data_IF_916750204665
#
_entry.id   IF_916750204665
#
_cell.length_a   1.000
_cell.length_b   1.000
_cell.length_c   1.000
_cell.angle_alpha   90.00
_cell.angle_beta   90.00
_cell.angle_gamma   90.00
#
_symmetry.space_group_name_H-M   'P 1'
#
loop_
_entity.id
_entity.type
_entity.pdbx_description
1 polymer ?
#
# COMPACT_ATOMS: atom_id res chain seq x y z
N UNK A 1 37.47 -25.39 3.36
CA UNK A 1 36.68 -24.65 4.45
C UNK A 1 35.29 -24.52 3.84
N UNK A 2 34.08 -25.12 4.31
CA UNK A 2 32.97 -24.86 3.65
C UNK A 2 32.37 -23.59 4.06
N UNK A 3 32.66 -22.56 2.55
CA UNK A 3 31.84 -21.08 2.92
C UNK A 3 30.27 -21.49 3.41
N UNK A 4 30.02 -20.90 4.35
CA UNK A 4 28.19 -20.87 4.89
C UNK A 4 28.05 -19.71 3.89
N UNK A 5 27.48 -19.60 3.21
CA UNK A 5 26.40 -18.56 2.02
C UNK A 5 25.22 -18.41 2.98
N UNK A 6 25.28 -17.22 3.25
CA UNK A 6 24.00 -16.53 3.86
C UNK A 6 22.92 -16.12 2.62
N UNK A 7 21.26 -17.05 2.61
CA UNK A 7 20.29 -16.58 1.84
C UNK A 7 20.51 -15.07 1.34
N UNK A 8 20.88 -14.82 0.11
CA UNK A 8 20.56 -13.18 -0.71
C UNK A 8 19.71 -12.49 -0.23
N UNK A 9 18.17 -13.04 -0.37
CA UNK A 9 16.93 -12.48 0.01
C UNK A 9 16.70 -12.30 1.42
N UNK A 10 17.30 -12.76 2.12
CA UNK A 10 17.10 -12.70 3.77
C UNK A 10 18.23 -11.70 4.07
N UNK A 11 19.70 -11.92 3.55
CA UNK A 11 20.58 -10.61 3.53
C UNK A 11 20.41 -9.16 2.98
N UNK A 12 19.12 -8.88 1.87
CA UNK A 12 19.11 -8.36 1.39
C UNK A 12 17.74 -7.34 2.11
N UNK A 13 16.99 -8.17 3.17
CA UNK A 13 16.10 -7.74 3.76
C UNK A 13 16.59 -7.59 5.16
N UNK A 14 17.92 -7.87 5.52
CA UNK A 14 18.36 -6.95 6.88
C UNK A 14 19.14 -5.80 6.41
N UNK A 15 19.83 -6.16 4.74
CA UNK A 15 20.28 -4.34 4.51
C UNK A 15 19.14 -3.66 4.46
N UNK A 16 17.98 -3.79 3.94
CA UNK A 16 16.48 -2.75 4.26
C UNK A 16 16.61 -2.23 5.40
N UNK A 17 16.85 -3.30 6.67
CA UNK A 17 16.58 -2.89 7.98
C UNK A 17 17.68 -2.30 8.77
N UNK A 18 18.65 -2.05 7.99
CA UNK A 18 19.90 -0.96 8.40
C UNK A 18 19.54 0.42 8.20
N UNK A 19 18.40 0.37 6.97
CA UNK A 19 17.80 2.03 6.58
C UNK A 19 16.65 2.19 7.26
N UNK A 20 15.87 1.21 7.98
CA UNK A 20 15.41 1.58 9.69
C UNK A 20 16.24 2.26 10.65
N UNK A 21 17.32 1.92 10.75
CA UNK A 21 18.74 1.88 11.64
C UNK A 21 18.65 3.45 11.60
N UNK A 22 18.92 4.16 10.66
CA UNK A 22 19.11 5.31 10.13
C UNK A 22 18.01 6.44 10.67
N UNK A 23 16.71 5.62 10.15
CA UNK A 23 15.37 6.05 10.65
C UNK A 23 15.44 6.67 11.75
N UNK A 24 16.03 5.84 12.75
CA UNK A 24 15.31 5.10 14.12
C UNK A 24 16.56 6.06 14.94
N UNK A 25 18.38 6.55 14.44
CA UNK A 25 18.98 7.19 15.15
C UNK A 25 18.83 9.38 15.27
N UNK A 26 18.98 9.36 16.48
CA UNK A 26 18.19 10.83 16.44
C UNK A 26 19.33 11.56 16.52
N UNK A 27 20.71 11.01 16.00
CA UNK A 27 21.74 12.07 15.55
C UNK A 27 21.19 12.73 13.85
N UNK A 28 20.67 11.90 13.31
CA UNK A 28 19.98 12.52 11.84
C UNK A 28 19.33 13.51 12.13
N UNK A 29 19.26 14.26 11.49
CA UNK A 29 18.25 14.95 10.85
C UNK A 29 16.50 14.82 10.99
N UNK A 30 15.71 15.19 11.71
CA UNK A 30 14.52 14.81 11.61
C UNK A 30 13.64 14.24 10.30
N UNK A 31 13.76 15.84 9.38
CA UNK A 31 13.48 14.97 7.75
C UNK A 31 14.17 14.11 6.78
N UNK A 32 15.59 13.76 7.36
CA UNK A 32 16.18 12.60 6.59
C UNK A 32 15.58 11.47 7.52
N UNK A 33 15.36 11.57 8.52
CA UNK A 33 14.92 10.02 9.07
C UNK A 33 13.27 9.78 8.54
N UNK A 34 12.38 10.99 8.53
CA UNK A 34 11.35 10.30 7.50
C UNK A 34 11.65 10.00 6.14
N UNK A 35 12.84 10.32 5.44
CA UNK A 35 13.29 10.22 4.54
C UNK A 35 13.80 8.75 4.20
N UNK A 36 14.81 8.23 5.35
CA UNK A 36 14.90 6.84 5.80
C UNK A 36 13.58 6.17 5.56
N UNK A 37 12.30 6.09 6.11
CA UNK A 37 11.21 5.74 6.54
C UNK A 37 10.65 5.56 5.04
N UNK A 38 10.80 6.62 3.96
CA UNK A 38 10.70 6.44 2.32
C UNK A 38 11.29 5.38 1.66
N UNK A 39 12.21 5.18 2.58
CA UNK A 39 13.63 4.65 1.45
C UNK A 39 13.14 3.14 1.52
N UNK A 40 12.98 2.87 2.73
CA UNK A 40 13.00 1.61 3.41
C UNK A 40 11.19 0.80 3.00
N UNK A 41 10.22 1.74 2.70
CA UNK A 41 9.10 0.81 2.00
C UNK A 41 9.16 1.39 0.56
N UNK A 42 9.80 2.33 -0.46
CA UNK A 42 10.04 1.85 -1.71
C UNK A 42 10.96 0.34 -1.97
N UNK A 43 12.30 0.35 -1.22
CA UNK A 43 12.82 -0.49 -1.35
C UNK A 43 11.94 -2.31 -0.87
N UNK A 44 11.12 -1.89 -0.05
CA UNK A 44 10.31 -3.24 0.35
C UNK A 44 8.89 -3.38 -0.88
N UNK A 45 8.46 -2.43 -1.13
CA UNK A 45 7.85 -2.80 -2.92
C UNK A 45 8.43 -3.34 -3.37
N UNK A 46 10.10 -2.99 -4.34
CA UNK A 46 10.38 -3.33 -5.26
C UNK A 46 11.30 -4.67 -5.16
N UNK A 47 11.02 -5.34 -3.19
CA UNK A 47 11.48 -6.40 -3.18
C UNK A 47 10.42 -7.97 -3.23
N UNK A 48 8.66 -6.91 -2.89
CA UNK A 48 7.75 -7.72 -3.15
C UNK A 48 7.55 -7.94 -4.54
N UNK A 49 7.67 -6.83 -5.57
CA UNK A 49 7.10 -6.82 -6.78
C UNK A 49 8.46 -7.48 -7.55
N UNK A 50 9.80 -7.98 -7.27
CA UNK A 50 10.80 -8.88 -7.78
C UNK A 50 11.35 -9.96 -7.37
N UNK A 51 11.36 -10.48 -5.99
CA UNK A 51 12.04 -11.26 -5.04
C UNK A 51 11.00 -12.20 -4.36
N UNK A 52 10.38 -11.61 -4.04
CA UNK A 52 9.19 -12.43 -3.44
C UNK A 52 8.17 -13.27 -4.55
N UNK A 53 7.77 -12.18 -5.65
CA UNK A 53 7.13 -12.66 -6.48
C UNK A 53 7.34 -14.20 -7.36
N UNK A 54 9.19 -13.81 -7.39
CA UNK A 54 10.09 -15.15 -8.01
C UNK A 54 9.74 -16.14 -7.53
N UNK A 55 9.97 -16.19 -5.92
CA UNK A 55 10.33 -16.90 -5.25
C UNK A 55 8.67 -17.62 -4.32
N UNK A 56 7.48 -17.22 -4.97
CA UNK A 56 6.06 -17.58 -5.02
C UNK A 56 5.68 -18.23 -5.78
N UNK A 57 6.43 -17.84 -7.60
CA UNK A 57 6.46 -19.04 -8.40
C UNK A 57 7.15 -20.24 -8.68
N UNK A 58 8.45 -20.06 -7.94
CA UNK A 58 9.07 -21.13 -7.97
C UNK A 58 8.37 -22.46 -6.33
N UNK A 59 7.89 -21.72 -5.81
CA UNK A 59 6.94 -22.56 -4.86
C UNK A 59 5.59 -23.37 -5.38
N UNK A 60 5.13 -22.87 -6.70
CA UNK A 60 3.96 -22.92 -7.32
C UNK A 60 4.48 -24.32 -8.40
N UNK A 61 5.93 -24.21 -9.07
CA UNK A 61 6.37 -25.07 -9.21
C UNK A 61 6.85 -26.24 -8.74
N UNK A 62 7.65 -25.71 -7.31
CA UNK A 62 7.84 -27.13 -6.15
C UNK A 62 6.31 -27.88 -6.57
N UNK A 63 5.62 -27.87 -6.41
CA UNK A 63 3.76 -28.24 -6.17
C UNK A 63 3.64 -29.10 -7.00
N UNK A 64 4.13 -28.62 -8.64
CA UNK A 64 3.86 -29.63 -9.58
C UNK A 64 5.40 -30.65 -10.13
N UNK A 65 6.11 -30.74 -8.56
CA UNK A 65 7.59 -31.70 -8.43
C UNK A 65 8.67 -31.36 -9.42
N UNK A 66 8.99 -29.84 -9.21
CA UNK A 66 10.25 -28.89 -9.39
C UNK A 66 10.85 -28.62 -8.55
N UNK A 67 11.97 -29.39 -7.79
CA UNK A 67 12.40 -29.28 -6.22
C UNK A 67 13.89 -28.45 -6.65
N UNK A 68 13.40 -26.75 -5.92
CA UNK A 68 14.35 -25.93 -6.39
C UNK A 68 15.07 -25.56 -5.08
N UNK A 69 16.50 -25.91 -4.43
CA UNK A 69 16.97 -25.33 -3.06
C UNK A 69 17.43 -23.93 -3.50
N UNK A 70 16.88 -23.23 -2.50
CA UNK A 70 17.16 -21.51 -2.71
C UNK A 70 18.23 -21.74 -1.20
N UNK A 71 19.62 -21.81 -1.11
CA UNK A 71 20.69 -21.84 0.03
C UNK A 71 20.15 -22.48 1.00
N UNK A 72 19.34 -23.75 1.27
CA UNK A 72 18.93 -24.70 2.35
C UNK A 72 17.99 -24.27 2.86
N UNK A 73 17.09 -23.88 1.52
CA UNK A 73 15.85 -23.29 1.85
C UNK A 73 15.00 -23.69 0.44
N UNK A 74 13.46 -24.60 1.10
CA UNK A 74 12.13 -24.90 0.20
C UNK A 74 11.90 -23.44 0.27
N UNK A 75 11.51 -23.33 -1.37
CA UNK A 75 10.01 -21.80 -1.16
C UNK A 75 9.49 -21.59 -0.10
N UNK A 76 8.73 -22.70 -0.14
CA UNK A 76 8.07 -22.44 0.83
C UNK A 76 8.54 -21.51 2.57
N UNK A 77 9.89 -22.34 3.00
CA UNK A 77 10.11 -22.09 3.93
C UNK A 77 10.69 -21.03 4.22
N UNK A 78 11.17 -20.05 3.16
CA UNK A 78 11.97 -18.92 2.78
C UNK A 78 10.85 -18.02 2.60
N UNK A 79 9.73 -18.23 2.22
CA UNK A 79 8.35 -17.32 2.07
C UNK A 79 8.11 -17.07 3.35
N UNK A 80 7.93 -18.06 4.27
CA UNK A 80 7.60 -18.17 5.27
C UNK A 80 8.64 -17.45 6.30
N UNK A 81 9.84 -17.15 6.33
CA UNK A 81 10.70 -16.43 7.39
C UNK A 81 10.80 -15.10 6.16
N UNK A 82 10.49 -14.88 5.23
CA UNK A 82 10.56 -13.52 4.84
C UNK A 82 9.38 -12.98 5.69
N UNK A 83 8.30 -13.40 5.30
CA UNK A 83 6.94 -12.73 6.10
C UNK A 83 7.27 -12.84 7.28
N UNK A 84 7.93 -13.21 8.33
CA UNK A 84 8.02 -13.14 9.37
C UNK A 84 8.82 -11.38 9.75
N UNK A 85 10.16 -11.58 8.74
CA UNK A 85 10.89 -10.80 8.75
C UNK A 85 9.68 -9.25 8.52
N UNK A 86 9.17 -8.89 7.22
CA UNK A 86 8.73 -8.36 6.82
C UNK A 86 7.89 -7.95 8.22
N UNK A 87 7.08 -8.46 8.46
CA UNK A 87 6.29 -8.48 10.21
C UNK A 87 6.64 -7.67 10.85
N UNK A 88 7.82 -7.64 11.45
CA UNK A 88 9.11 -7.36 12.59
C UNK A 88 9.38 -5.86 11.76
N UNK A 89 9.66 -5.64 10.81
CA UNK A 89 10.61 -4.48 9.96
C UNK A 89 8.97 -3.77 9.95
N UNK A 90 8.02 -4.14 10.00
CA UNK A 90 6.72 -2.98 9.47
C UNK A 90 6.26 -2.63 10.75
N UNK A 91 6.31 -3.25 11.93
CA UNK A 91 6.04 -3.03 12.82
C UNK A 91 7.12 -2.03 13.66
N UNK A 92 8.74 -1.97 13.27
CA UNK A 92 8.96 -1.08 13.57
C UNK A 92 9.13 0.08 13.06
N UNK A 93 8.76 0.12 11.49
CA UNK A 93 8.79 1.39 11.29
C UNK A 93 7.67 2.31 11.20
N UNK A 94 6.58 1.40 11.88
CA UNK A 94 5.60 2.22 12.61
C UNK A 94 6.12 2.77 13.89
N UNK A 95 6.45 2.18 14.91
CA UNK A 95 7.20 2.57 15.98
C UNK A 95 7.92 4.10 15.61
N UNK A 96 8.98 3.65 14.37
CA UNK A 96 9.96 4.79 14.66
C UNK A 96 9.34 6.28 13.85
N UNK A 97 7.98 5.89 13.02
CA UNK A 97 7.09 6.86 12.28
C UNK A 97 5.86 7.68 13.44
N UNK A 98 5.57 7.13 14.39
CA UNK A 98 5.06 7.29 15.58
C UNK A 98 6.33 8.58 16.27
N UNK A 99 7.43 8.08 16.32
CA UNK A 99 8.56 8.80 17.32
C UNK A 99 8.84 10.34 16.57
N UNK A 100 8.77 9.97 14.97
CA UNK A 100 8.81 11.03 14.09
C UNK A 100 7.87 12.28 14.32
N UNK A 101 6.30 11.58 14.50
CA UNK A 101 5.17 12.45 14.86
C UNK A 101 5.75 13.10 16.01
N UNK A 102 5.92 13.10 17.25
CA UNK A 102 6.19 13.35 18.26
C UNK A 102 7.18 14.17 18.31
N UNK A 103 8.15 14.14 17.58
CA UNK A 103 9.20 15.25 17.24
C UNK A 103 8.82 16.28 16.80
N UNK A 104 7.79 15.72 15.08
CA UNK A 104 7.77 16.80 14.86
C UNK A 104 6.75 18.17 15.38
N UNK A 105 6.31 17.86 16.67
CA UNK A 105 5.23 18.44 17.42
C UNK A 105 6.46 19.57 18.30
N UNK A 106 7.61 19.44 18.58
CA UNK A 106 8.73 20.13 19.10
C UNK A 106 8.90 21.46 17.29
N UNK A 107 8.78 21.16 16.49
CA UNK A 107 9.22 22.07 15.83
C UNK A 107 7.61 23.07 15.18
N UNK A 108 6.54 22.39 16.13
CA UNK A 108 5.23 23.07 15.57
C UNK A 108 4.80 22.66 13.88
N UNK A 109 4.98 21.47 14.23
CA UNK A 109 4.02 20.59 13.01
C UNK A 109 3.78 19.33 13.57
N UNK A 110 2.33 19.80 13.20
CA UNK A 110 1.42 18.39 13.28
C UNK A 110 0.68 17.76 12.26
N UNK A 111 0.96 16.38 12.04
CA UNK A 111 0.43 15.67 10.70
C UNK A 111 -0.84 15.41 11.44
N UNK A 112 -2.22 15.87 11.65
CA UNK A 112 -3.93 15.91 11.78
C UNK A 112 -4.56 14.71 10.42
N UNK A 113 -5.16 13.81 11.34
CA UNK A 113 -6.68 13.24 10.57
C UNK A 113 -7.90 14.04 10.51
N UNK A 114 -8.98 13.31 10.11
CA UNK A 114 -10.13 14.28 9.44
C UNK A 114 -10.80 14.30 10.85
N UNK A 115 -10.69 13.73 12.02
CA UNK A 115 -11.19 14.04 13.32
C UNK A 115 -10.79 14.88 14.07
N UNK A 116 -9.54 15.48 13.57
CA UNK A 116 -8.75 16.58 14.16
C UNK A 116 -9.04 18.36 14.29
N UNK A 117 -9.81 18.00 12.81
CA UNK A 117 -10.10 19.03 12.35
C UNK A 117 -10.52 20.36 13.46
N UNK A 118 -10.13 21.28 13.11
CA UNK A 118 -10.99 22.46 13.62
C UNK A 118 -11.93 23.39 12.19
N UNK A 119 -12.78 24.01 12.51
CA UNK A 119 -14.20 24.78 11.87
C UNK A 119 -13.53 25.22 10.46
N UNK A 120 -12.70 25.92 10.99
CA UNK A 120 -11.62 26.78 9.82
C UNK A 120 -10.82 25.96 8.70
N UNK A 121 -10.50 24.75 9.43
CA UNK A 121 -9.91 23.55 8.78
C UNK A 121 -10.68 22.63 7.50
N UNK A 122 -11.83 22.27 8.52
CA UNK A 122 -12.94 21.55 7.78
C UNK A 122 -13.41 22.20 6.36
N UNK A 123 -13.26 23.66 6.39
CA UNK A 123 -14.31 24.76 5.73
C UNK A 123 -12.99 24.33 4.72
N UNK A 124 -11.71 24.94 4.83
CA UNK A 124 -10.85 24.60 3.72
C UNK A 124 -10.33 23.40 3.16
N UNK A 125 -11.00 22.23 3.78
CA UNK A 125 -10.69 20.59 3.48
C UNK A 125 -12.30 20.55 2.30
N UNK A 126 -13.25 21.16 2.79
CA UNK A 126 -14.33 20.75 1.93
C UNK A 126 -14.17 21.71 0.73
N UNK A 127 -13.96 22.81 0.88
CA UNK A 127 -13.06 23.77 -0.44
C UNK A 127 -12.60 23.07 -1.56
N UNK A 128 -11.13 22.68 -0.61
CA UNK A 128 -9.97 21.76 -1.61
C UNK A 128 -10.61 19.99 -2.48
N UNK A 129 -11.30 20.36 -1.65
CA UNK A 129 -12.46 18.43 -2.13
C UNK A 129 -13.08 19.39 -3.04
N UNK A 130 -14.09 20.09 -3.00
CA UNK A 130 -14.87 20.67 -4.24
C UNK A 130 -14.15 21.00 -5.66
N UNK A 131 -13.09 22.01 -5.28
CA UNK A 131 -12.68 22.48 -6.70
C UNK A 131 -11.64 22.28 -6.96
N UNK A 132 -10.62 21.08 -6.65
CA UNK A 132 -9.50 20.50 -6.99
C UNK A 132 -9.55 18.78 -7.37
N UNK A 133 -10.34 18.03 -6.07
CA UNK A 133 -10.26 16.86 -5.89
C UNK A 133 -11.69 16.07 -6.55
N UNK A 134 -12.47 16.84 -6.36
CA UNK A 134 -14.02 16.22 -6.75
C UNK A 134 -13.84 15.91 -8.06
N UNK A 135 -13.21 16.83 -9.05
CA UNK A 135 -13.20 17.04 -10.73
C UNK A 135 -12.52 15.71 -10.75
N UNK A 136 -11.56 15.73 -10.32
CA UNK A 136 -10.59 14.24 -11.10
C UNK A 136 -10.87 13.00 -9.94
N UNK A 137 -11.63 12.43 -8.83
CA UNK A 137 -12.40 11.63 -8.52
C UNK A 137 -12.96 10.56 -9.36
N UNK A 138 -12.37 9.23 -9.18
CA UNK A 138 -13.26 7.69 -9.45
C UNK A 138 -13.24 7.49 -8.82
N UNK A 139 -14.28 6.86 -8.36
CA UNK A 139 -15.17 6.31 -7.61
C UNK A 139 -15.93 4.75 -7.89
N UNK A 140 -15.23 4.04 -8.24
CA UNK A 140 -15.86 2.43 -8.25
C UNK A 140 -16.75 1.54 -7.52
N UNK A 141 -18.09 1.59 -7.23
CA UNK A 141 -18.39 0.52 -6.75
C UNK A 141 -18.47 -1.06 -6.54
N UNK A 142 -17.93 -1.79 -6.08
CA UNK A 142 -17.64 -3.19 -6.08
C UNK A 142 -19.36 -3.59 -6.19
N UNK A 143 -19.97 -3.63 -6.79
CA UNK A 143 -21.12 -4.72 -6.81
C UNK A 143 -21.05 -5.90 -6.81
N UNK A 144 -22.21 -7.38 -6.46
CA UNK A 144 -21.83 -8.11 -6.81
C UNK A 144 -21.01 -8.91 -8.20
N UNK A 145 -20.58 -8.47 -8.65
CA UNK A 145 -20.17 -8.91 -9.80
C UNK A 145 -18.80 -9.85 -10.23
N UNK A 146 -19.27 -10.42 -10.96
CA UNK A 146 -17.62 -11.42 -11.18
C UNK A 146 -16.26 -10.98 -11.03
N UNK A 147 -16.00 -9.41 -11.45
CA UNK A 147 -14.93 -9.24 -11.77
C UNK A 147 -14.36 -7.94 -10.73
N UNK A 148 -13.77 -8.21 -10.05
CA UNK A 148 -12.91 -7.13 -9.21
C UNK A 148 -12.29 -5.72 -10.52
N UNK A 149 -12.24 -4.53 -9.80
CA UNK A 149 -11.63 -3.69 -10.78
C UNK A 149 -10.20 -3.67 -10.74
N UNK A 150 -9.09 -3.59 -11.89
CA UNK A 150 -8.13 -3.65 -11.63
C UNK A 150 -7.59 -2.87 -11.20
N UNK A 151 -6.65 -2.74 -9.95
CA UNK A 151 -6.23 -2.02 -9.09
C UNK A 151 -4.63 -1.74 -9.83
N UNK A 152 -4.09 -0.25 -9.82
CA UNK A 152 -2.95 0.25 -10.36
C UNK A 152 -1.76 -0.18 -9.52
N UNK A 153 -0.99 -0.55 -10.01
CA UNK A 153 0.30 -0.82 -9.02
C UNK A 153 0.85 0.23 -8.47
N UNK A 154 1.67 0.69 -6.95
CA UNK A 154 1.90 1.85 -6.63
C UNK A 154 0.75 2.91 -6.62
N UNK A 155 -0.45 2.65 -6.62
CA UNK A 155 -1.37 3.44 -5.95
C UNK A 155 -2.01 3.54 -4.70
N UNK A 156 -2.52 4.15 -4.46
CA UNK A 156 -3.20 4.21 -2.73
C UNK A 156 -4.56 4.12 -3.04
N UNK A 157 -5.74 3.47 -2.42
CA UNK A 157 -6.75 3.33 -2.66
C UNK A 157 -7.49 3.56 -1.21
N UNK A 158 -9.03 4.22 -1.11
CA UNK A 158 -9.81 4.18 0.27
C UNK A 158 -10.58 2.56 -0.42
N UNK A 159 -10.97 1.69 0.45
CA UNK A 159 -11.54 0.88 0.31
C UNK A 159 -12.77 1.63 1.23
N UNK A 160 -14.30 1.47 0.63
CA UNK A 160 -14.64 1.52 1.57
C UNK A 160 -16.35 0.89 1.75
N UNK A 161 -16.81 0.49 2.91
CA UNK A 161 -17.58 -0.71 2.97
C UNK A 161 -18.62 1.05 3.80
N UNK A 162 -20.12 0.68 3.12
CA UNK A 162 -21.65 1.43 3.02
C UNK A 162 -22.44 0.37 3.65
N UNK A 163 -22.86 0.54 5.20
CA UNK A 163 -23.89 -0.18 5.29
C UNK A 163 -25.55 0.48 5.53
N UNK A 164 -26.50 -0.20 4.75
CA UNK A 164 -27.94 0.49 4.63
C UNK A 164 -28.60 -1.15 5.71
N UNK A 165 -29.18 -0.76 6.23
CA UNK A 165 -30.18 -1.85 6.81
C UNK A 165 -29.86 -3.58 6.84
N UNK A 166 -28.58 -3.40 7.05
CA UNK A 166 -27.67 -4.99 7.50
C UNK A 166 -27.07 -5.18 6.30
N UNK A 167 -27.06 -4.43 5.00
CA UNK A 167 -27.03 -4.85 3.46
C UNK A 167 -25.57 -3.97 3.31
N UNK A 168 -24.88 -4.71 3.09
CA UNK A 168 -23.23 -3.63 2.90
C UNK A 168 -23.31 -3.68 1.47
N UNK A 169 -22.34 -2.53 0.93
CA UNK A 169 -22.22 -2.22 -0.34
C UNK A 169 -20.47 -1.80 -0.24
N UNK A 170 -20.05 -2.14 -0.92
CA UNK A 170 -18.20 -1.90 -1.04
C UNK A 170 -17.77 -1.09 -2.55
N UNK A 171 -16.88 0.22 -2.31
CA UNK A 171 -16.26 1.04 -3.37
C UNK A 171 -14.84 0.98 -3.18
N UNK A 172 -14.17 0.84 -4.20
CA UNK A 172 -12.78 1.76 -4.19
C UNK A 172 -12.58 3.14 -4.51
N UNK A 173 -11.92 4.03 -4.14
CA UNK A 173 -11.29 5.25 -4.86
C UNK A 173 -10.04 5.31 -4.57
N UNK A 174 -9.86 5.70 -5.78
CA UNK A 174 -8.16 5.68 -6.08
C UNK A 174 -7.74 6.96 -5.07
N UNK A 175 -6.47 7.66 -4.80
CA UNK A 175 -6.46 8.88 -3.82
C UNK A 175 -5.55 9.49 -5.23
N UNK A 176 -6.48 10.78 -5.18
CA UNK A 176 -5.49 11.49 -6.47
C UNK A 176 -4.39 12.33 -5.99
N UNK A 177 -2.85 11.68 -5.66
CA UNK A 177 -2.08 12.38 -5.44
C UNK A 177 -1.41 13.61 -7.01
N UNK A 178 -1.72 13.10 -8.21
CA UNK A 178 -1.41 13.64 -9.14
C UNK A 178 -2.03 15.77 -8.85
N UNK A 179 -2.81 15.89 -8.16
CA UNK A 179 -3.77 16.72 -8.18
C UNK A 179 -2.73 17.89 -6.78
N UNK A 180 -2.64 17.35 -5.54
CA UNK A 180 -2.64 18.20 -4.25
C UNK A 180 -0.61 17.78 -3.07
N UNK A 181 -0.69 16.70 -4.66
CA UNK A 181 0.49 15.45 -3.76
C UNK A 181 -0.40 14.31 -2.44
N UNK A 182 0.73 13.68 -1.62
CA UNK A 182 -0.14 13.15 -0.93
C UNK A 182 -0.41 13.89 0.44
N UNK A 183 0.26 14.99 0.79
CA UNK A 183 0.81 15.91 1.95
C UNK A 183 -0.34 17.32 1.45
N UNK A 184 -1.31 17.51 2.25
CA UNK A 184 -2.57 18.79 2.38
C UNK A 184 -1.64 19.50 3.51
N UNK A 185 -1.25 21.02 3.06
CA UNK A 185 -0.90 21.69 4.12
C UNK A 185 -2.32 22.93 4.52
N UNK A 186 -2.19 22.24 5.44
CA UNK A 186 -3.76 23.37 6.10
C UNK A 186 -3.18 24.72 6.95
N UNK A 187 -4.65 25.54 6.81
CA UNK A 187 -4.22 26.77 7.51
C UNK A 187 -3.67 26.55 8.75
N UNK A 188 -2.82 27.75 8.96
CA UNK A 188 -1.54 27.92 9.98
C UNK A 188 -2.80 28.09 11.12
N UNK A 189 -2.53 27.95 12.33
CA UNK A 189 -2.72 28.43 14.06
C UNK A 189 -2.04 28.52 15.02
N UNK A 190 -0.76 29.06 14.34
CA UNK A 190 0.58 29.17 15.91
C UNK A 190 1.52 27.86 15.43
N UNK A 191 0.51 26.62 15.07
CA UNK A 191 1.76 25.82 14.24
C UNK A 191 1.22 25.34 13.05
N UNK A 192 2.20 24.60 12.10
CA UNK A 192 1.84 23.98 11.14
C UNK A 192 0.89 22.32 11.10
N UNK A 193 -0.35 22.55 10.48
CA UNK A 193 -0.91 21.16 10.22
C UNK A 193 -0.68 20.65 9.01
N UNK A 194 -0.70 19.42 8.80
CA UNK A 194 -0.62 18.54 7.62
C UNK A 194 -1.57 17.78 8.00
N UNK A 195 -1.60 17.18 6.70
CA UNK A 195 -3.35 15.95 6.76
C UNK A 195 -2.72 15.29 5.13
N UNK A 196 -2.97 13.80 5.77
CA UNK A 196 -3.08 12.85 4.14
C UNK A 196 -4.10 13.48 3.34
N UNK A 197 -4.35 12.68 2.09
CA UNK A 197 -4.93 13.11 0.94
C UNK A 197 -6.11 12.34 1.10
N UNK A 198 -5.51 11.09 1.31
CA UNK A 198 -6.67 9.76 2.03
C UNK A 198 -7.63 10.74 3.38
N UNK A 199 -7.05 11.07 4.22
CA UNK A 199 -7.53 11.44 5.66
C UNK A 199 -8.59 12.83 4.76
N UNK A 200 -8.25 13.86 3.64
CA UNK A 200 -9.18 14.77 3.13
C UNK A 200 -10.69 14.25 2.24
N UNK A 201 -9.93 12.66 1.86
CA UNK A 201 -11.20 11.75 1.40
C UNK A 201 -12.19 11.28 1.89
N UNK A 202 -11.95 11.08 3.19
CA UNK A 202 -12.73 10.43 4.62
C UNK A 202 -13.00 11.48 5.02
N UNK A 203 -12.47 12.04 5.28
CA UNK A 203 -13.93 14.22 5.77
C UNK A 203 -14.76 14.20 4.82
N UNK A 204 -14.27 13.82 3.26
CA UNK A 204 -15.92 14.13 2.39
C UNK A 204 -16.46 12.97 1.67
N UNK A 205 -16.42 11.96 2.91
CA UNK A 205 -16.91 10.54 2.32
C UNK A 205 -18.96 10.72 1.93
N UNK A 206 -19.36 11.79 3.07
CA UNK A 206 -20.66 11.86 2.26
C UNK A 206 -20.62 12.47 0.99
N UNK A 207 -20.35 13.63 0.91
CA UNK A 207 -20.22 14.30 -0.24
C UNK A 207 -20.32 13.58 -1.77
N UNK A 208 -19.08 12.32 -1.53
CA UNK A 208 -18.64 11.49 -2.63
C UNK A 208 -19.84 10.83 -2.68
N UNK A 209 -20.26 10.19 -1.50
CA UNK A 209 -21.49 9.29 -1.72
C UNK A 209 -22.94 9.78 -1.55
N UNK A 210 -23.18 10.89 -1.65
CA UNK A 210 -24.47 11.66 -1.85
C UNK A 210 -25.52 11.40 -2.34
N UNK A 211 -25.04 10.29 -3.08
CA UNK A 211 -26.33 9.75 -4.08
C UNK A 211 -26.78 8.23 -3.44
N UNK A 212 -25.90 7.82 -2.56
CA UNK A 212 -26.26 6.20 -2.35
C UNK A 212 -26.42 6.39 -0.76
N UNK A 213 -27.76 5.76 -0.38
CA UNK A 213 -28.68 5.52 0.74
C UNK A 213 -27.63 4.82 1.99
N UNK A 214 -27.14 4.87 2.88
CA UNK A 214 -26.48 3.90 4.20
C UNK A 214 -26.68 4.85 4.89
N UNK A 215 -26.46 4.11 6.66
CA UNK A 215 -26.45 4.19 7.87
C UNK A 215 -25.38 4.09 8.50
N UNK A 216 -23.93 3.85 7.79
CA UNK A 216 -23.12 4.06 8.26
C UNK A 216 -21.87 3.65 7.14
N UNK A 217 -20.77 4.31 7.04
CA UNK A 217 -19.74 4.27 6.13
C UNK A 217 -18.48 4.26 6.69
N UNK A 218 -17.41 3.56 6.27
CA UNK A 218 -16.35 3.22 6.74
C UNK A 218 -15.19 3.21 5.60
N UNK A 219 -13.96 3.86 5.38
CA UNK A 219 -13.23 4.13 5.18
C UNK A 219 -11.78 3.66 5.83
N UNK A 220 -11.08 2.93 4.74
CA UNK A 220 -9.77 2.25 5.18
C UNK A 220 -9.00 2.23 3.87
N UNK A 221 -7.43 2.92 4.05
CA UNK A 221 -6.45 3.10 3.27
C UNK A 221 -6.02 1.53 2.87
N UNK A 222 -6.15 1.47 1.52
CA UNK A 222 -4.94 -0.03 1.45
C UNK A 222 -4.42 0.25 -0.11
N UNK A 223 -2.99 -0.48 -0.04
CA UNK A 223 -2.24 0.09 -1.09
C UNK A 223 -2.19 -1.89 -1.54
N UNK A 224 -1.69 -1.86 -2.78
CA UNK A 224 -0.89 -3.17 -3.51
C UNK A 224 0.79 -2.87 -4.51
N UNK A 225 0.87 -3.96 -4.55
CA UNK A 225 1.85 -4.40 -5.05
C UNK A 225 1.84 -5.22 -6.00
N UNK A 226 2.11 -5.46 -7.71
CA UNK A 226 2.15 -6.23 -8.03
C UNK A 226 3.59 -6.92 -8.60
N UNK A 227 3.30 -8.25 -8.96
CA UNK A 227 4.61 -8.78 -9.67
C UNK A 227 4.88 -7.86 -11.07
N UNK A 228 6.23 -7.56 -11.03
CA UNK A 228 6.93 -7.17 -11.71
C UNK A 228 7.15 -7.61 -13.72
N UNK A 229 7.77 -8.96 -13.32
CA UNK A 229 8.12 -9.82 -14.57
C UNK A 229 7.04 -10.45 -15.28
N UNK A 230 7.28 -10.81 -16.70
CA UNK A 230 6.45 -11.10 -17.47
C UNK A 230 6.61 -12.48 -17.16
N UNK A 231 5.48 -13.31 -16.87
CA UNK A 231 5.12 -14.49 -16.96
C UNK A 231 5.23 -15.29 -18.42
N UNK A 232 6.84 -15.08 -18.92
CA UNK A 232 6.51 -16.35 -20.75
C UNK A 232 5.70 -17.60 -20.23
N UNK A 233 4.29 -17.42 -21.02
CA UNK A 233 4.18 -19.19 -20.59
C UNK A 233 5.03 -19.68 -22.09
N UNK A 234 5.44 -20.73 -21.53
CA UNK A 234 5.94 -22.06 -22.03
C UNK A 234 5.25 -22.52 -23.40
N UNK A 235 4.31 -21.97 -23.27
CA UNK A 235 3.10 -22.65 -24.59
C UNK A 235 3.92 -22.14 -26.29
N UNK A 236 4.58 -23.08 -26.38
CA UNK A 236 5.72 -23.25 -27.37
C UNK A 236 4.54 -22.98 -29.22
N UNK A 237 3.30 -23.20 -28.98
CA UNK A 237 2.68 -23.11 -29.79
C UNK A 237 1.76 -21.62 -30.36
N UNK A 238 2.07 -20.57 -29.84
CA UNK A 238 2.28 -19.31 -30.30
C UNK A 238 3.07 -18.68 -30.39
N UNK A 239 2.56 -17.57 -31.20
CA UNK A 239 3.54 -16.94 -32.41
C UNK A 239 4.18 -15.64 -31.53
N UNK A 240 5.44 -15.45 -31.77
CA UNK A 240 6.30 -14.30 -30.73
C UNK A 240 5.96 -12.92 -30.51
N UNK A 241 5.26 -13.15 -31.50
CA UNK A 241 4.07 -11.85 -31.63
C UNK A 241 3.15 -11.82 -30.58
N UNK A 242 2.42 -12.61 -30.29
CA UNK A 242 1.20 -13.52 -29.11
C UNK A 242 1.83 -13.29 -28.29
N UNK A 243 2.99 -13.93 -27.95
CA UNK A 243 4.00 -13.96 -26.84
C UNK A 243 3.93 -12.84 -26.20
N UNK A 244 4.94 -11.68 -27.21
CA UNK A 244 5.04 -10.97 -26.84
C UNK A 244 3.71 -9.47 -26.50
N UNK A 245 2.85 -9.49 -27.05
CA UNK A 245 1.70 -9.17 -26.90
C UNK A 245 1.17 -8.93 -25.58
N UNK A 246 0.70 -10.86 -25.28
CA UNK A 246 0.26 -11.35 -24.53
C UNK A 246 0.68 -10.90 -23.08
N UNK A 247 2.52 -10.73 -23.01
CA UNK A 247 3.38 -10.15 -21.86
C UNK A 247 3.34 -9.11 -21.67
N UNK A 248 2.93 -8.17 -22.51
CA UNK A 248 2.82 -6.58 -22.65
C UNK A 248 1.07 -6.05 -22.17
N UNK A 249 0.50 -7.29 -21.91
CA UNK A 249 -0.59 -7.61 -21.07
C UNK A 249 -0.59 -7.77 -19.98
N UNK A 250 0.15 -8.94 -19.69
CA UNK A 250 0.09 -9.22 -17.89
C UNK A 250 1.30 -8.39 -17.79
N UNK A 251 1.80 -7.62 -18.11
CA UNK A 251 2.45 -6.32 -17.50
C UNK A 251 2.26 -5.88 -16.60
N UNK A 252 0.97 -4.96 -17.35
CA UNK A 252 -0.09 -4.31 -17.09
C UNK A 252 -1.23 -5.36 -15.70
N UNK A 253 -1.05 -6.14 -15.59
CA UNK A 253 -2.18 -7.41 -14.88
C UNK A 253 -1.30 -8.15 -14.09
N UNK A 254 0.00 -8.10 -13.98
CA UNK A 254 0.74 -8.37 -12.56
C UNK A 254 -0.20 -9.22 -11.89
N UNK A 255 0.32 -10.24 -11.30
CA UNK A 255 0.00 -11.16 -10.14
C UNK A 255 -0.42 -10.21 -8.97
N UNK A 256 -1.00 -9.81 -7.71
CA UNK A 256 -1.03 -9.46 -6.79
C UNK A 256 -0.50 -10.21 -5.62
N UNK A 257 1.13 -9.50 -5.55
CA UNK A 257 1.86 -10.20 -4.36
C UNK A 257 2.49 -9.26 -3.21
N UNK A 258 1.54 -8.27 -2.98
CA UNK A 258 1.69 -7.80 -1.56
C UNK A 258 0.53 -7.02 -1.90
N UNK A 259 0.04 -6.62 -0.36
CA UNK A 259 -1.25 -6.03 0.26
C UNK A 259 -1.04 -5.24 1.80
N UNK A 260 -1.51 -4.19 1.23
CA UNK A 260 -0.97 -3.69 2.72
C UNK A 260 -2.35 -2.91 3.51
N UNK A 261 -2.79 -2.63 4.08
CA UNK A 261 -3.95 -2.13 4.86
C UNK A 261 -3.99 -1.51 6.06
N UNK A 262 -5.28 -0.47 6.15
CA UNK A 262 -5.45 -0.30 7.75
C UNK A 262 -5.51 -0.82 8.52
N UNK A 263 -4.94 -1.43 9.82
CA UNK A 263 -4.84 -2.08 11.27
C UNK A 263 -6.58 -2.47 11.41
N UNK A 264 -7.51 -1.38 11.12
CA UNK A 264 -8.80 -1.02 11.67
C UNK A 264 -9.53 -1.58 10.54
N UNK A 265 -9.07 -1.92 9.48
CA UNK A 265 -10.62 -2.58 8.64
C UNK A 265 -11.06 -3.80 8.81
N UNK A 266 -12.26 -3.95 8.75
CA UNK A 266 -12.80 -4.78 8.78
C UNK A 266 -13.12 -6.24 8.32
N UNK A 267 -13.03 -7.63 9.01
CA UNK A 267 -12.89 -8.76 8.08
C UNK A 267 -13.64 -8.70 6.87
N UNK A 268 -15.48 -8.12 6.74
CA UNK A 268 -15.94 -8.15 5.65
C UNK A 268 -15.31 -7.56 4.42
N UNK A 269 -14.34 -6.06 5.05
CA UNK A 269 -14.00 -5.62 3.83
C UNK A 269 -12.94 -6.33 3.77
N UNK A 270 -12.17 -6.85 4.38
CA UNK A 270 -11.05 -7.47 3.43
C UNK A 270 -10.46 -8.80 2.73
N UNK A 271 -12.18 -9.33 3.08
CA UNK A 271 -12.28 -10.79 2.14
C UNK A 271 -12.76 -10.18 1.08
N UNK A 272 -13.89 -9.22 0.85
CA UNK A 272 -14.01 -8.44 -0.51
C UNK A 272 -13.04 -8.04 -1.04
N UNK A 273 -12.24 -8.27 -0.34
CA UNK A 273 -10.84 -7.28 -1.36
C UNK A 273 -9.97 -8.26 -1.88
N UNK A 274 -9.98 -9.20 -1.15
CA UNK A 274 -8.77 -10.65 -1.32
C UNK A 274 -9.95 -11.69 -2.41
N UNK A 275 -10.91 -11.92 -2.30
CA UNK A 275 -12.12 -12.89 -3.25
C UNK A 275 -11.43 -11.98 -4.89
#
# INVERSE_FOLDING_TARGET
MEHTYFNRDISWLRFNERVLQEAEDLSNPLIERLRFLGIHSNNMDEFFRVRYSFIRRLRLSEEQGLDENLEGFTPGALLSKISEIVANQQQRSQEIYDSIKEDLKRYKIEIINEAQLTAKQENFVKQLYREKVSPALSNLMINQTKNFPYLRDKSIYLAVRLTNKGKEQFSIIEVPYSISGRFVQLPKYGKQYVMYMDDVLRHNLDSIFHTVKYDSIEAHTVKITRDAELSLDDDVSKSFMEQIQRGLRNRREGDLVRFVYDKTIGDSTLKRLVE
#
